data_IF_240435275387
#
_entry.id   IF_240435275387
#
_cell.length_a   1.000
_cell.length_b   1.000
_cell.length_c   1.000
_cell.angle_alpha   90.00
_cell.angle_beta   90.00
_cell.angle_gamma   90.00
#
_symmetry.space_group_name_H-M   'P 1'
#
loop_
_entity.id
_entity.type
_entity.pdbx_description
1 polymer ?
#
# COMPACT_ATOMS: atom_id res chain seq x y z
N UNK A 1 15.55 -59.08 57.05
CA UNK A 1 15.75 -57.60 57.73
C UNK A 1 17.17 -57.00 56.68
N UNK A 2 16.56 -56.28 55.60
CA UNK A 2 17.71 -55.84 54.64
C UNK A 2 18.00 -54.35 54.90
N UNK A 3 19.13 -53.95 55.09
CA UNK A 3 20.09 -52.65 55.94
C UNK A 3 20.13 -51.80 54.28
N UNK A 4 19.07 -51.27 53.56
CA UNK A 4 19.14 -50.20 52.36
C UNK A 4 20.93 -49.60 52.86
N UNK A 5 21.90 -49.97 51.85
CA UNK A 5 22.83 -48.95 52.01
C UNK A 5 22.60 -47.88 51.17
N UNK A 6 22.40 -46.63 51.96
CA UNK A 6 22.56 -45.10 51.07
C UNK A 6 23.83 -44.76 50.88
N UNK A 7 24.49 -44.90 49.51
CA UNK A 7 25.46 -44.09 49.66
C UNK A 7 25.63 -42.71 49.08
N UNK A 8 25.97 -42.46 50.03
CA UNK A 8 25.71 -40.97 50.25
C UNK A 8 27.00 -40.00 49.15
N UNK A 9 26.35 -39.15 48.55
CA UNK A 9 27.17 -38.51 47.13
C UNK A 9 27.80 -37.73 47.67
N UNK A 10 29.03 -37.90 46.45
CA UNK A 10 30.72 -36.84 47.03
C UNK A 10 30.15 -35.81 46.59
N UNK A 11 30.87 -34.90 47.60
CA UNK A 11 30.88 -33.14 46.85
C UNK A 11 30.93 -33.49 45.34
N UNK A 12 31.90 -33.67 45.29
CA UNK A 12 32.10 -33.69 43.62
C UNK A 12 31.08 -34.21 42.93
N UNK A 13 30.49 -35.08 43.09
CA UNK A 13 28.91 -35.56 42.66
C UNK A 13 27.88 -34.46 42.60
N UNK A 14 27.81 -33.89 43.36
CA UNK A 14 26.86 -32.84 43.69
C UNK A 14 27.28 -32.00 42.76
N UNK A 15 28.03 -31.15 42.78
CA UNK A 15 28.61 -30.27 41.95
C UNK A 15 28.70 -30.26 40.24
N UNK A 16 28.89 -31.71 39.98
CA UNK A 16 28.61 -32.00 39.04
C UNK A 16 27.00 -32.21 38.49
N UNK A 17 26.41 -32.35 39.57
CA UNK A 17 24.97 -32.68 38.83
C UNK A 17 24.33 -31.69 38.56
N UNK A 18 25.05 -30.73 39.80
CA UNK A 18 24.13 -28.96 39.68
C UNK A 18 24.74 -28.55 38.52
N UNK A 19 25.61 -28.47 38.00
CA UNK A 19 26.19 -28.08 36.33
C UNK A 19 25.65 -28.39 35.24
N UNK A 20 25.27 -30.02 35.29
CA UNK A 20 24.48 -30.66 34.65
C UNK A 20 23.30 -29.81 34.73
N UNK A 21 22.18 -30.05 35.69
CA UNK A 21 21.26 -29.07 35.70
C UNK A 21 21.11 -27.84 35.45
N UNK A 22 22.18 -26.86 35.89
CA UNK A 22 22.29 -25.52 35.22
C UNK A 22 22.31 -25.51 33.55
N UNK A 23 22.95 -26.67 33.00
CA UNK A 23 23.51 -26.35 31.38
C UNK A 23 22.13 -26.57 31.00
N UNK A 24 21.02 -28.07 31.46
CA UNK A 24 20.09 -28.04 30.99
C UNK A 24 18.55 -26.86 30.69
N UNK A 25 18.85 -26.18 32.21
CA UNK A 25 17.81 -25.20 32.37
C UNK A 25 18.29 -23.95 31.50
N UNK A 26 19.55 -23.68 31.20
CA UNK A 26 19.96 -23.31 30.24
C UNK A 26 19.75 -22.93 28.80
N UNK A 27 19.66 -24.31 28.51
CA UNK A 27 19.32 -24.96 26.75
C UNK A 27 17.83 -24.37 26.82
N UNK A 28 17.31 -24.83 27.76
CA UNK A 28 15.82 -24.80 28.07
C UNK A 28 15.08 -23.48 27.65
N UNK A 29 15.93 -22.31 28.76
CA UNK A 29 16.13 -20.92 28.48
C UNK A 29 16.32 -20.51 27.02
N UNK A 30 16.99 -20.90 26.15
CA UNK A 30 17.40 -20.60 24.86
C UNK A 30 15.96 -20.24 23.56
N UNK A 31 15.55 -21.28 23.87
CA UNK A 31 14.39 -21.57 23.04
C UNK A 31 12.91 -20.95 22.94
N UNK A 32 13.47 -19.89 23.91
CA UNK A 32 11.77 -18.62 24.72
C UNK A 32 11.86 -17.46 23.58
N UNK A 33 13.38 -17.13 22.54
CA UNK A 33 13.69 -16.33 21.78
C UNK A 33 12.49 -16.69 20.46
N UNK A 34 11.47 -16.36 20.77
CA UNK A 34 10.54 -16.56 18.96
C UNK A 34 11.26 -15.29 18.15
N UNK A 35 12.07 -15.61 17.67
CA UNK A 35 12.39 -14.26 16.73
C UNK A 35 10.87 -13.63 15.70
N UNK A 36 11.19 -12.53 15.39
CA UNK A 36 9.60 -12.04 14.55
C UNK A 36 9.94 -12.97 13.17
N UNK A 37 8.82 -13.32 12.49
CA UNK A 37 8.48 -13.97 11.59
C UNK A 37 10.20 -13.59 10.48
N UNK A 38 10.41 -15.29 10.32
CA UNK A 38 11.94 -15.42 9.68
C UNK A 38 11.39 -15.00 7.98
N UNK A 39 10.13 -14.21 7.85
CA UNK A 39 10.19 -13.69 6.36
C UNK A 39 8.35 -13.24 6.26
N UNK A 40 8.37 -12.41 5.97
CA UNK A 40 7.30 -11.18 5.05
C UNK A 40 6.74 -11.96 4.01
N UNK A 41 7.45 -12.76 2.67
CA UNK A 41 7.57 -13.23 1.81
C UNK A 41 6.61 -13.66 1.18
N UNK A 42 5.99 -14.78 2.22
CA UNK A 42 4.71 -15.77 1.98
C UNK A 42 3.32 -14.99 2.00
N UNK A 43 3.36 -13.73 3.01
CA UNK A 43 2.45 -13.06 2.93
C UNK A 43 1.79 -11.51 1.56
N UNK A 44 3.53 -11.21 1.07
CA UNK A 44 3.72 -10.62 0.15
C UNK A 44 3.23 -11.20 -1.15
N UNK A 45 3.29 -12.67 -1.68
CA UNK A 45 3.19 -13.37 -2.57
C UNK A 45 1.77 -13.85 -2.52
N UNK A 46 1.34 -13.97 -1.22
CA UNK A 46 -0.30 -13.61 -1.20
C UNK A 46 -1.03 -13.01 -1.40
N UNK A 47 -1.11 -11.17 -1.44
CA UNK A 47 -1.81 -10.33 -1.35
C UNK A 47 -1.49 -9.75 -2.77
N UNK A 48 0.03 -10.03 -2.88
CA UNK A 48 0.50 -8.88 -4.30
C UNK A 48 -0.47 -8.73 -5.57
N UNK A 49 -1.09 -10.27 -5.60
CA UNK A 49 -1.98 -10.41 -6.73
C UNK A 49 -3.34 -8.90 -6.81
N UNK A 50 -3.71 -9.30 -5.56
CA UNK A 50 -4.99 -8.48 -5.32
C UNK A 50 -4.51 -6.69 -5.05
N UNK A 51 -3.31 -6.17 -4.81
CA UNK A 51 -2.87 -4.95 -4.79
C UNK A 51 -2.47 -4.39 -6.51
N UNK A 52 -3.12 -3.32 -6.55
CA UNK A 52 -3.31 -2.56 -7.34
C UNK A 52 -2.11 -1.04 -7.70
N UNK A 53 -1.95 -0.51 -9.01
CA UNK A 53 -1.71 0.80 -8.78
C UNK A 53 -3.00 1.59 -10.00
N UNK A 54 -3.03 2.68 -9.49
CA UNK A 54 -4.13 3.85 -10.23
C UNK A 54 -3.49 4.78 -10.55
N UNK A 55 -3.87 4.62 -11.97
CA UNK A 55 -4.01 5.73 -12.98
C UNK A 55 -4.96 6.99 -13.32
N UNK A 56 -5.10 8.01 -12.89
CA UNK A 56 -5.79 8.80 -12.89
C UNK A 56 -5.50 9.51 -14.10
N UNK A 57 -6.14 10.56 -14.77
CA UNK A 57 -6.10 11.74 -15.66
C UNK A 57 -7.37 12.88 -15.44
N UNK A 58 -6.60 13.98 -15.45
CA UNK A 58 -8.14 15.38 -15.33
C UNK A 58 -7.49 15.94 -16.78
N UNK A 59 -8.58 16.41 -17.56
CA UNK A 59 -7.74 17.35 -18.36
C UNK A 59 -8.48 18.98 -17.80
N UNK A 60 -7.13 19.24 -17.34
CA UNK A 60 -7.11 20.53 -17.27
C UNK A 60 -7.68 22.05 -18.87
N UNK A 61 -8.34 22.49 -18.49
CA UNK A 61 -8.31 23.58 -19.09
C UNK A 61 -7.18 24.80 -19.34
N UNK A 62 -7.00 24.61 -20.18
CA UNK A 62 -5.20 25.39 -20.73
C UNK A 62 -5.87 26.87 -19.66
N UNK A 63 -5.56 27.60 -18.87
CA UNK A 63 -5.38 28.68 -17.80
C UNK A 63 -5.59 30.02 -19.57
N UNK A 64 -6.91 30.07 -19.20
CA UNK A 64 -6.88 31.65 -20.26
C UNK A 64 -6.35 32.50 -19.60
N UNK A 65 -4.77 32.95 -20.44
CA UNK A 65 -3.82 33.83 -20.36
C UNK A 65 -5.08 35.32 -19.31
N UNK A 66 -4.95 36.01 -19.30
CA UNK A 66 -4.95 37.14 -19.21
C UNK A 66 -5.30 38.06 -20.41
N UNK A 67 -6.31 37.39 -21.03
CA UNK A 67 -7.00 38.53 -21.95
C UNK A 67 -7.74 39.60 -21.28
N UNK A 68 -6.83 40.40 -21.53
CA UNK A 68 -7.21 42.16 -21.02
C UNK A 68 -6.55 42.49 -20.40
N UNK A 69 -5.01 41.90 -19.58
CA UNK A 69 -4.30 42.88 -18.81
C UNK A 69 -3.21 43.69 -20.00
N UNK A 70 -2.63 43.64 -21.41
CA UNK A 70 -1.94 44.28 -22.20
C UNK A 70 -3.35 45.38 -22.56
N UNK A 71 -3.18 46.49 -22.32
CA UNK A 71 -4.17 47.35 -23.42
C UNK A 71 -4.07 47.66 -25.21
N UNK A 72 -4.74 47.38 -25.81
CA UNK A 72 -4.64 47.31 -27.45
C UNK A 72 -3.83 48.80 -27.51
N UNK A 73 -2.37 48.62 -28.28
CA UNK A 73 -1.93 49.55 -28.73
C UNK A 73 -0.21 50.00 -27.63
N UNK A 74 -0.12 49.07 -26.62
CA UNK A 74 0.78 48.88 -25.71
C UNK A 74 1.79 48.66 -26.26
N UNK A 75 3.33 49.02 -26.07
CA UNK A 75 4.15 48.71 -27.02
C UNK A 75 4.63 47.26 -26.88
N UNK A 76 4.06 46.89 -25.41
CA UNK A 76 4.27 45.36 -25.26
C UNK A 76 3.71 44.08 -25.86
N UNK A 77 2.51 44.69 -26.61
CA UNK A 77 1.52 43.79 -27.20
C UNK A 77 2.04 42.89 -27.86
N UNK A 78 3.03 43.32 -28.72
CA UNK A 78 4.09 42.17 -30.09
C UNK A 78 4.72 41.25 -29.11
N UNK A 79 5.22 41.98 -28.31
CA UNK A 79 6.26 41.51 -26.61
C UNK A 79 5.06 39.69 -26.36
N UNK A 80 4.25 40.16 -25.91
CA UNK A 80 3.20 39.40 -25.01
C UNK A 80 2.57 38.61 -26.01
N UNK A 81 2.80 38.56 -27.37
CA UNK A 81 2.23 38.17 -28.55
C UNK A 81 3.12 37.14 -28.42
N UNK A 82 4.50 37.41 -28.79
CA UNK A 82 5.58 36.58 -29.35
C UNK A 82 5.85 36.03 -28.12
N UNK A 83 5.33 36.05 -26.74
CA UNK A 83 5.70 35.24 -25.59
C UNK A 83 4.67 34.16 -25.42
N UNK A 84 3.67 34.67 -25.55
CA UNK A 84 2.37 33.26 -25.51
C UNK A 84 2.54 32.31 -26.88
N UNK A 85 3.41 32.82 -28.21
CA UNK A 85 3.31 32.12 -29.71
C UNK A 85 4.50 30.84 -28.82
N UNK A 86 5.47 31.20 -28.20
CA UNK A 86 6.83 30.30 -28.14
C UNK A 86 6.57 29.41 -26.74
N UNK A 87 5.48 29.99 -25.74
CA UNK A 87 5.27 29.40 -24.61
C UNK A 87 3.56 28.51 -24.99
N UNK A 88 3.55 28.18 -26.24
CA UNK A 88 2.10 26.71 -26.64
C UNK A 88 1.10 27.91 -26.12
N UNK A 89 1.13 28.82 -26.54
CA UNK A 89 -0.37 30.01 -26.27
C UNK A 89 -1.24 29.62 -26.88
N UNK A 90 -1.64 28.37 -27.48
CA UNK A 90 -2.76 27.63 -27.91
C UNK A 90 -3.59 26.64 -27.16
N UNK A 91 -4.64 27.34 -26.87
CA UNK A 91 -5.28 26.81 -24.92
C UNK A 91 -5.74 25.66 -25.07
N UNK A 92 -4.84 24.17 -25.52
CA UNK A 92 -4.95 23.37 -25.82
C UNK A 92 -4.82 22.54 -23.96
N UNK A 93 -5.96 21.71 -24.08
CA UNK A 93 -6.04 21.13 -22.63
C UNK A 93 -4.94 20.21 -22.54
N UNK A 94 -4.67 20.41 -21.36
CA UNK A 94 -3.87 19.97 -20.66
C UNK A 94 -4.10 18.94 -19.58
N UNK A 95 -3.25 17.30 -20.24
CA UNK A 95 -3.81 16.66 -19.34
C UNK A 95 -2.65 16.10 -18.22
N UNK A 96 -3.43 16.39 -17.19
CA UNK A 96 -2.76 15.44 -15.58
C UNK A 96 -2.91 14.55 -15.77
N UNK A 97 -2.00 13.78 -14.79
CA UNK A 97 -2.36 12.62 -14.58
C UNK A 97 -1.66 12.42 -12.88
N UNK A 98 -2.12 11.35 -12.41
CA UNK A 98 -1.63 11.32 -10.73
C UNK A 98 -1.97 9.95 -10.67
N UNK A 99 -0.90 9.06 -9.98
CA UNK A 99 -0.52 7.94 -9.35
C UNK A 99 -0.99 7.99 -7.85
N UNK A 100 -1.56 6.21 -7.89
CA UNK A 100 -1.72 6.33 -7.06
C UNK A 100 -2.13 4.47 -6.48
N UNK A 101 -2.50 4.02 -5.43
CA UNK A 101 -2.58 2.50 -5.17
C UNK A 101 -4.02 1.79 -4.41
N UNK A 102 -4.27 0.54 -4.65
CA UNK A 102 -5.54 -0.01 -4.12
C UNK A 102 -5.36 -0.95 -3.94
N UNK A 103 -6.27 -2.08 -3.62
CA UNK A 103 -6.66 -3.76 -3.66
C UNK A 103 -8.20 -3.66 -3.73
N UNK A 104 -8.47 -4.90 -4.29
CA UNK A 104 -9.06 -5.83 -4.59
C UNK A 104 -9.77 -6.47 -3.40
N UNK A 105 -11.13 -6.22 -3.17
CA UNK A 105 -12.21 -7.15 -1.81
C UNK A 105 -12.87 -7.75 -2.46
N UNK A 106 -13.54 -7.87 -4.12
CA UNK A 106 -14.07 -9.31 -4.25
C UNK A 106 -13.68 -9.66 -5.43
N UNK A 107 -14.17 -11.26 -5.71
CA UNK A 107 -13.58 -11.08 -7.43
C UNK A 107 -14.43 -11.06 -8.28
N UNK A 108 -15.39 -10.31 -8.22
CA UNK A 108 -16.30 -9.73 -8.88
C UNK A 108 -15.50 -8.03 -9.76
N UNK A 109 -14.72 -7.56 -8.92
CA UNK A 109 -14.02 -6.37 -9.05
C UNK A 109 -14.12 -5.04 -8.53
N UNK A 110 -14.09 -5.37 -7.11
CA UNK A 110 -14.56 -4.05 -6.19
C UNK A 110 -13.29 -3.64 -5.81
N UNK A 111 -13.34 -2.39 -5.89
CA UNK A 111 -11.40 -1.99 -5.71
C UNK A 111 -11.71 -1.01 -4.95
N UNK A 112 -10.84 -0.71 -3.38
CA UNK A 112 -10.43 0.15 -2.53
C UNK A 112 -9.38 0.79 -2.59
N UNK A 113 -9.89 2.57 -2.65
CA UNK A 113 -8.50 3.16 -2.52
C UNK A 113 -8.98 4.41 -1.65
N UNK A 114 -8.31 5.67 -1.46
CA UNK A 114 -7.89 6.64 -1.15
C UNK A 114 -9.02 7.64 -1.88
N UNK A 115 -10.16 8.42 -1.36
CA UNK A 115 -10.61 9.22 -2.08
C UNK A 115 -9.65 10.37 -2.76
N UNK A 116 -8.67 11.04 -2.14
CA UNK A 116 -8.06 11.99 -2.78
C UNK A 116 -7.22 11.96 -4.15
N UNK A 117 -7.03 10.18 -4.12
CA UNK A 117 -6.09 9.66 -5.19
C UNK A 117 -7.05 9.97 -6.50
N UNK A 118 -8.65 9.70 -6.46
CA UNK A 118 -9.36 9.87 -7.22
C UNK A 118 -10.35 11.03 -7.50
N UNK A 119 -9.96 11.68 -6.87
CA UNK A 119 -10.58 13.61 -6.93
C UNK A 119 -10.57 14.22 -8.08
N UNK A 120 -11.11 14.59 -8.70
CA UNK A 120 -11.25 15.33 -9.84
C UNK A 120 -11.07 14.99 -10.90
N UNK A 121 -10.70 13.48 -10.96
CA UNK A 121 -10.62 12.32 -12.32
C UNK A 121 -11.82 12.30 -13.20
N UNK A 122 -11.27 12.61 -14.32
CA UNK A 122 -12.28 12.31 -15.37
C UNK A 122 -12.08 10.72 -16.18
N UNK A 123 -10.98 9.93 -15.63
CA UNK A 123 -11.09 8.58 -16.06
C UNK A 123 -9.56 7.99 -15.02
N UNK A 124 -10.59 7.06 -14.19
CA UNK A 124 -9.64 5.96 -13.76
C UNK A 124 -8.72 4.69 -14.12
N UNK A 125 -7.87 4.67 -14.64
CA UNK A 125 -7.49 3.19 -14.75
C UNK A 125 -6.54 2.12 -13.65
N UNK A 126 -7.08 1.02 -13.61
CA UNK A 126 -6.23 0.07 -12.71
C UNK A 126 -5.25 -1.02 -13.64
N UNK A 127 -4.10 -1.16 -13.04
CA UNK A 127 -3.30 -1.78 -13.52
C UNK A 127 -2.74 -2.80 -12.67
N UNK A 128 -3.48 -3.85 -12.53
CA UNK A 128 -2.79 -5.30 -11.95
C UNK A 128 -1.06 -5.58 -12.55
N UNK A 129 -1.08 -6.12 -11.11
CA UNK A 129 0.83 -6.56 -11.21
C UNK A 129 1.41 -7.56 -12.71
N UNK A 130 0.30 -8.25 -13.18
CA UNK A 130 0.49 -8.84 -14.79
C UNK A 130 0.25 -7.79 -15.66
N UNK A 131 0.10 -6.74 -15.70
CA UNK A 131 0.22 -5.85 -16.92
C UNK A 131 -1.17 -5.28 -17.42
N UNK A 132 -2.08 -6.16 -16.68
CA UNK A 132 -3.65 -6.00 -16.99
C UNK A 132 -4.50 -4.60 -16.91
N UNK A 133 -4.76 -4.03 -17.79
CA UNK A 133 -5.18 -2.42 -17.57
C UNK A 133 -6.90 -2.85 -17.53
N UNK A 134 -7.58 -2.18 -16.33
CA UNK A 134 -9.07 -2.01 -16.58
C UNK A 134 -9.51 -0.49 -16.07
N UNK A 135 -10.29 0.14 -17.05
CA UNK A 135 -11.37 1.04 -16.62
C UNK A 135 -12.13 0.96 -15.39
N UNK A 136 -12.00 1.87 -14.25
CA UNK A 136 -12.66 1.63 -13.23
C UNK A 136 -13.75 2.89 -13.15
N UNK A 137 -15.06 2.46 -12.42
CA UNK A 137 -16.06 3.15 -12.78
C UNK A 137 -16.20 3.67 -10.55
N UNK A 138 -16.24 4.92 -10.51
CA UNK A 138 -16.68 5.41 -8.77
C UNK A 138 -17.89 4.73 -8.75
N UNK A 139 -17.80 4.00 -7.68
CA UNK A 139 -19.38 3.03 -6.75
C UNK A 139 -19.81 4.10 -5.83
N UNK A 140 -18.74 4.88 -4.71
CA UNK A 140 -18.85 5.48 -4.04
C UNK A 140 -17.61 5.99 -3.56
N UNK A 141 -17.86 7.02 -2.62
CA UNK A 141 -16.48 7.91 -1.68
C UNK A 141 -17.04 8.02 -0.21
N UNK A 142 -16.39 8.09 0.41
CA UNK A 142 -16.92 9.11 2.00
C UNK A 142 -14.87 9.63 2.23
N UNK A 143 -15.49 11.38 1.90
CA UNK A 143 -14.45 12.13 1.95
C UNK A 143 -14.12 12.22 3.41
N UNK A 144 -14.32 11.78 4.51
CA UNK A 144 -14.52 11.91 6.05
C UNK A 144 -13.34 11.34 6.41
N UNK A 145 -13.25 10.01 6.05
CA UNK A 145 -12.00 8.77 6.30
C UNK A 145 -11.26 8.54 4.98
N UNK A 146 -11.59 9.29 4.07
CA UNK A 146 -10.73 9.40 2.67
C UNK A 146 -10.70 7.58 2.28
N UNK A 147 -11.88 7.41 1.98
CA UNK A 147 -12.26 6.12 1.52
C UNK A 147 -12.73 6.44 -0.19
N UNK A 148 -12.30 5.73 -1.23
CA UNK A 148 -13.17 5.47 -2.77
C UNK A 148 -13.42 3.96 -2.92
N UNK A 149 -14.90 3.38 -3.25
CA UNK A 149 -15.31 2.45 -3.59
C UNK A 149 -14.97 2.22 -4.98
N UNK A 150 -14.49 1.65 -5.82
CA UNK A 150 -14.29 1.52 -7.28
C UNK A 150 -14.62 0.00 -7.31
N UNK A 151 -15.45 0.06 -9.37
CA UNK A 151 -15.83 -1.00 -9.51
C UNK A 151 -15.29 -0.99 -10.95
N UNK A 152 -14.36 -2.35 -11.27
CA UNK A 152 -14.11 -2.93 -12.75
C UNK A 152 -14.87 -3.95 -13.37
N UNK A 153 -14.73 -4.03 -14.51
CA UNK A 153 -15.53 -5.18 -15.12
C UNK A 153 -14.60 -6.13 -16.16
N UNK A 154 -14.76 -7.11 -15.52
CA UNK A 154 -13.59 -7.84 -16.38
C UNK A 154 -14.63 -9.62 -16.49
N UNK A 155 -14.21 -10.68 -16.85
CA UNK A 155 -14.76 -11.54 -17.54
C UNK A 155 -14.16 -12.76 -16.22
N UNK A 156 -13.51 -13.11 -15.88
CA UNK A 156 -12.63 -13.89 -15.17
C UNK A 156 -12.63 -13.68 -13.79
N UNK A 157 -13.15 -14.39 -12.84
CA UNK A 157 -12.50 -13.82 -11.38
C UNK A 157 -11.84 -12.85 -11.18
N UNK A 158 -10.96 -12.17 -10.57
CA UNK A 158 -10.23 -11.28 -10.10
C UNK A 158 -9.83 -11.77 -8.23
N UNK A 159 -7.90 -11.48 -8.17
CA UNK A 159 -7.78 -12.08 -7.00
C UNK A 159 -8.34 -10.78 -6.16
N UNK A 160 -8.24 -11.40 -5.44
CA UNK A 160 -8.92 -10.32 -4.01
C UNK A 160 -8.26 -10.66 -2.80
N UNK A 161 -8.35 -9.66 -1.69
CA UNK A 161 -8.04 -9.56 -0.27
C UNK A 161 -8.99 -9.98 0.61
N UNK A 162 -9.19 -10.51 1.55
CA UNK A 162 -10.05 -10.24 2.88
C UNK A 162 -9.93 -9.35 3.97
N UNK A 163 -11.09 -8.82 4.34
CA UNK A 163 -10.96 -7.78 5.48
C UNK A 163 -10.49 -8.65 6.64
N UNK A 164 -9.48 -7.95 7.47
CA UNK A 164 -8.80 -8.13 9.13
C UNK A 164 -9.87 -7.81 10.22
N UNK A 165 -10.07 -8.30 10.94
CA UNK A 165 -10.81 -7.82 12.43
C UNK A 165 -9.41 -7.23 12.93
N UNK A 166 -10.01 -5.50 13.33
CA UNK A 166 -9.00 -4.67 13.49
C UNK A 166 -8.90 -4.60 15.15
N UNK A 167 -10.41 -5.62 15.52
CA UNK A 167 -10.62 -5.14 17.27
C UNK A 167 -9.63 -6.09 17.88
N UNK A 168 -9.42 -7.25 17.11
CA UNK A 168 -7.90 -8.27 17.29
C UNK A 168 -6.62 -8.15 17.11
N UNK A 169 -6.46 -6.97 16.46
CA UNK A 169 -5.35 -6.30 15.79
C UNK A 169 -4.21 -5.98 17.53
N UNK A 170 -2.61 -6.17 17.24
CA UNK A 170 -2.02 -5.85 18.17
C UNK A 170 -0.86 -5.41 17.77
N UNK A 171 -0.38 -4.25 18.28
CA UNK A 171 0.51 -3.02 18.16
C UNK A 171 1.84 -3.52 18.35
N UNK A 172 2.95 -3.71 17.23
CA UNK A 172 4.26 -4.52 17.04
C UNK A 172 4.26 -5.77 16.79
#
# INVERSE_FOLDING_TARGET
MDRMHTKSLTKSQVYSFGLICFFLIFQMAANFVKAAPESLAPLVETVSPAVVNITTSTTVAAPVGPQGIVPEGSPFEELFRDFQDRNGGNGAPRNSSALGSGFVISSDGYVITNNHVIEDADEIRIEFRDGMELEAKVVGVDKNIDIALLKVEHKDELPYVQFGDSDISKVG
#
